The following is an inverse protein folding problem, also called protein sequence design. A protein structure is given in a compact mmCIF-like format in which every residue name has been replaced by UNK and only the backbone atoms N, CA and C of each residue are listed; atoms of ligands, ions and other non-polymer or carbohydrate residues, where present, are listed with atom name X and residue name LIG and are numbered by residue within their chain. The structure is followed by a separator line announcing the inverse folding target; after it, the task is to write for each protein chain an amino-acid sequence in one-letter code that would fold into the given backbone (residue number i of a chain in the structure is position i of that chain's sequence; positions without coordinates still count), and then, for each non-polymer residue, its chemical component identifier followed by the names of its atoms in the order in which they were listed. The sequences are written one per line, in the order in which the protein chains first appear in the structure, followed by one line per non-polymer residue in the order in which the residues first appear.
data_IF_409474251369
#
_entry.id   IF_409474251369
#
_cell.length_a   1.000
_cell.length_b   1.000
_cell.length_c   1.000
_cell.angle_alpha   90.00
_cell.angle_beta   90.00
_cell.angle_gamma   90.00
#
_symmetry.space_group_name_H-M   'P 1'
#
loop_
_entity.id
_entity.type
_entity.pdbx_description
1 polymer ?
#
# COMPACT_ATOMS: atom_id res chain seq x y z
N UNK A 1 73.30 -38.36 22.43
CA UNK A 1 71.74 -38.34 22.86
C UNK A 1 71.37 -36.97 22.51
N UNK A 2 70.51 -36.93 21.00
CA UNK A 2 70.22 -35.90 20.47
C UNK A 2 68.63 -35.81 20.69
N UNK A 3 68.10 -35.06 21.60
CA UNK A 3 66.39 -34.70 21.94
C UNK A 3 66.49 -34.12 20.11
N UNK A 4 65.26 -34.51 20.08
CA UNK A 4 64.64 -34.06 18.81
C UNK A 4 63.29 -33.87 19.30
N UNK A 5 63.29 -32.26 19.11
CA UNK A 5 61.92 -31.32 19.70
C UNK A 5 60.99 -31.14 18.33
N UNK A 6 59.72 -31.99 18.63
CA UNK A 6 58.51 -31.83 17.61
C UNK A 6 57.76 -30.37 18.20
N UNK A 7 57.71 -29.49 17.21
CA UNK A 7 56.52 -28.51 17.07
C UNK A 7 55.55 -28.75 16.74
N UNK A 8 54.34 -28.79 17.25
CA UNK A 8 52.87 -29.20 16.31
C UNK A 8 52.47 -27.44 16.54
N UNK A 9 52.65 -28.08 15.15
CA UNK A 9 51.35 -26.11 14.49
C UNK A 9 50.44 -26.66 14.56
N UNK A 10 49.26 -25.91 15.29
CA UNK A 10 48.03 -25.59 15.64
C UNK A 10 47.72 -24.98 14.41
N UNK A 11 46.79 -25.42 13.65
CA UNK A 11 46.39 -24.46 12.58
C UNK A 11 44.92 -24.51 13.02
N UNK A 12 44.75 -23.18 13.81
CA UNK A 12 43.57 -22.85 14.17
C UNK A 12 42.37 -21.97 12.62
N UNK A 13 41.20 -22.88 12.32
CA UNK A 13 40.76 -22.83 11.39
C UNK A 13 39.39 -21.36 11.82
N UNK A 14 39.97 -19.60 11.77
CA UNK A 14 38.85 -19.27 11.69
C UNK A 14 37.79 -19.45 10.84
N UNK A 15 36.24 -19.78 11.38
CA UNK A 15 35.70 -19.82 10.50
C UNK A 15 34.81 -18.37 10.35
N UNK A 16 35.24 -17.95 9.12
CA UNK A 16 34.20 -16.58 9.42
C UNK A 16 32.55 -17.18 8.79
N UNK A 17 32.19 -16.95 9.57
CA UNK A 17 30.86 -16.84 9.53
C UNK A 17 30.21 -15.12 8.62
N UNK A 18 30.26 -15.76 7.43
CA UNK A 18 29.97 -14.52 6.68
C UNK A 18 28.45 -14.19 6.87
N UNK A 19 28.02 -13.39 7.78
CA UNK A 19 26.46 -12.92 7.87
C UNK A 19 25.85 -12.28 6.59
N UNK A 20 25.11 -13.26 5.73
CA UNK A 20 24.43 -12.44 4.68
C UNK A 20 23.80 -11.42 5.05
N UNK A 21 23.99 -10.63 4.69
CA UNK A 21 23.32 -9.04 5.28
C UNK A 21 21.62 -9.26 4.38
N UNK A 22 20.89 -9.34 4.96
CA UNK A 22 19.82 -9.25 4.83
C UNK A 22 19.16 -8.67 3.32
N UNK A 23 18.21 -8.91 2.51
CA UNK A 23 18.14 -8.66 1.51
C UNK A 23 17.44 -7.30 1.52
N UNK A 24 17.66 -5.88 1.17
CA UNK A 24 16.98 -5.11 1.17
C UNK A 24 15.85 -4.52 0.47
N UNK A 25 14.77 -4.12 0.16
CA UNK A 25 14.29 -3.57 -1.02
C UNK A 25 15.10 -2.37 -1.64
N UNK A 26 14.76 -2.20 -3.24
CA UNK A 26 15.82 -1.29 -3.75
C UNK A 26 14.57 -0.07 -3.56
N UNK A 27 13.73 0.02 -3.32
CA UNK A 27 12.51 1.39 -3.37
C UNK A 27 11.24 0.81 -2.52
N UNK A 28 10.11 1.91 -2.92
CA UNK A 28 8.71 1.28 -2.79
C UNK A 28 8.24 0.58 -3.64
N UNK A 29 8.77 0.47 -5.04
CA UNK A 29 7.96 -0.03 -6.08
C UNK A 29 9.26 -1.12 -6.55
N UNK A 30 8.80 -2.02 -7.10
CA UNK A 30 8.90 -2.74 -7.81
C UNK A 30 8.74 -3.33 -8.74
N UNK A 31 9.23 -3.96 -10.14
CA UNK A 31 8.80 -4.67 -11.13
C UNK A 31 8.60 -5.99 -10.84
N UNK A 32 7.81 -7.26 -11.88
CA UNK A 32 7.68 -8.71 -11.56
C UNK A 32 8.86 -9.01 -11.99
N UNK A 33 10.33 -8.68 -12.79
CA UNK A 33 11.51 -9.35 -12.98
C UNK A 33 12.51 -9.14 -11.46
N UNK A 34 12.10 -8.37 -11.02
CA UNK A 34 12.72 -8.37 -9.16
C UNK A 34 12.28 -9.08 -8.14
N UNK A 35 10.74 -9.49 -8.57
CA UNK A 35 10.42 -10.22 -7.66
C UNK A 35 10.61 -11.67 -7.71
N UNK A 36 10.85 -12.03 -9.54
CA UNK A 36 11.02 -13.31 -9.87
C UNK A 36 12.57 -13.69 -9.19
N UNK A 37 13.40 -12.95 -9.41
CA UNK A 37 14.50 -13.00 -8.68
C UNK A 37 15.21 -13.20 -7.35
N UNK A 38 13.74 -12.85 -6.81
CA UNK A 38 14.23 -12.60 -4.98
C UNK A 38 13.01 -13.04 -4.13
N UNK A 39 12.00 -13.96 -5.03
CA UNK A 39 10.95 -14.37 -4.51
C UNK A 39 11.06 -15.75 -2.92
N UNK A 40 11.93 -16.42 -3.32
CA UNK A 40 12.81 -17.06 -2.09
C UNK A 40 13.12 -16.36 -0.50
N UNK A 41 13.69 -14.97 -0.86
CA UNK A 41 14.09 -14.65 0.15
C UNK A 41 12.84 -13.57 0.97
N UNK A 42 11.71 -13.62 0.69
CA UNK A 42 10.95 -12.59 1.09
C UNK A 42 9.72 -13.04 0.65
N UNK A 43 8.81 -12.47 1.79
CA UNK A 43 7.43 -12.62 2.15
C UNK A 43 6.34 -11.94 1.33
N UNK A 44 5.67 -12.63 0.23
CA UNK A 44 4.70 -11.97 -0.70
C UNK A 44 3.25 -12.38 -0.22
N UNK A 45 2.66 -11.05 -0.37
CA UNK A 45 1.40 -10.77 0.37
C UNK A 45 0.40 -10.41 -0.78
N UNK A 46 -0.68 -11.08 -1.57
CA UNK A 46 -1.18 -11.02 -2.92
C UNK A 46 -2.75 -10.11 -1.81
N UNK A 47 -2.90 -9.37 -2.49
CA UNK A 47 -4.25 -8.22 -1.57
C UNK A 47 -4.88 -7.98 -2.78
N UNK A 48 -5.98 -8.45 -2.82
CA UNK A 48 -6.99 -8.53 -3.18
C UNK A 48 -8.42 -8.57 -2.58
N UNK A 49 -10.20 -8.33 -2.97
CA UNK A 49 -11.18 -8.39 -2.36
C UNK A 49 -12.13 -9.26 -3.17
N UNK A 50 -11.33 -9.92 -3.98
CA UNK A 50 -11.61 -11.60 -4.67
C UNK A 50 -10.66 -12.18 -4.29
N UNK A 51 -10.77 -12.88 -3.22
CA UNK A 51 -10.33 -14.07 -2.86
C UNK A 51 -10.42 -15.19 -3.29
N UNK A 52 -11.51 -15.34 -4.12
CA UNK A 52 -11.51 -16.50 -4.47
C UNK A 52 -10.84 -17.00 -6.03
N UNK A 53 -10.06 -16.02 -6.67
CA UNK A 53 -9.55 -15.72 -8.03
C UNK A 53 -8.45 -15.77 -7.72
N UNK A 54 -7.76 -15.73 -6.39
CA UNK A 54 -6.47 -16.56 -5.55
C UNK A 54 -6.49 -18.00 -5.97
N UNK A 55 -7.19 -18.71 -5.82
CA UNK A 55 -7.15 -19.95 -5.72
C UNK A 55 -7.74 -20.63 -7.31
N UNK A 56 -7.82 -19.77 -8.31
CA UNK A 56 -8.73 -19.83 -9.70
C UNK A 56 -7.60 -20.00 -10.66
N UNK A 57 -7.69 -20.15 -11.91
CA UNK A 57 -6.87 -20.54 -12.83
C UNK A 57 -7.16 -18.93 -14.06
N UNK A 58 -6.11 -18.15 -14.13
CA UNK A 58 -6.28 -17.40 -14.85
C UNK A 58 -7.04 -17.41 -16.74
N UNK A 59 -8.38 -16.68 -16.95
CA UNK A 59 -8.49 -17.06 -18.40
C UNK A 59 -7.73 -16.20 -19.31
N UNK A 60 -8.15 -16.23 -20.21
CA UNK A 60 -7.89 -15.67 -21.71
C UNK A 60 -8.23 -15.62 -22.71
N UNK A 61 -8.87 -14.61 -23.52
CA UNK A 61 -8.83 -14.71 -24.73
C UNK A 61 -8.55 -14.65 -25.68
N UNK A 62 -8.54 -14.68 -27.20
CA UNK A 62 -7.11 -14.08 -28.10
C UNK A 62 -8.53 -12.76 -28.83
N UNK A 63 -7.56 -11.64 -28.94
CA UNK A 63 -7.83 -10.21 -29.40
C UNK A 63 -7.79 -10.92 -31.12
N UNK A 64 -9.69 -10.23 -30.79
CA UNK A 64 -9.71 -10.51 -32.55
C UNK A 64 -8.95 -9.29 -34.06
N UNK A 65 -8.56 -8.49 -33.32
CA UNK A 65 -7.44 -7.53 -34.16
C UNK A 65 -6.27 -7.84 -34.10
N UNK A 66 -5.62 -7.92 -33.13
CA UNK A 66 -4.19 -8.03 -32.72
C UNK A 66 -3.90 -9.78 -32.96
N UNK A 67 -4.68 -10.61 -32.56
CA UNK A 67 -4.05 -11.96 -32.68
C UNK A 67 -3.20 -12.48 -31.18
N UNK A 68 -3.35 -11.47 -30.18
CA UNK A 68 -2.87 -11.63 -29.01
C UNK A 68 -3.62 -12.11 -28.25
N UNK A 69 -3.37 -12.82 -27.33
CA UNK A 69 -3.84 -13.31 -25.89
C UNK A 69 -3.79 -12.27 -24.89
N UNK A 70 -5.09 -12.07 -24.35
CA UNK A 70 -5.28 -11.29 -23.10
C UNK A 70 -6.17 -11.68 -22.28
N UNK A 71 -5.44 -11.29 -21.07
CA UNK A 71 -6.42 -11.30 -19.77
C UNK A 71 -7.91 -11.35 -19.41
N UNK A 72 -8.44 -11.81 -19.61
CA UNK A 72 -10.24 -11.26 -19.46
C UNK A 72 -10.45 -11.78 -18.20
N UNK A 73 -10.05 -12.76 -17.28
CA UNK A 73 -10.26 -12.59 -15.92
C UNK A 73 -8.97 -13.38 -14.82
N UNK A 74 -8.60 -12.78 -14.15
CA UNK A 74 -7.81 -12.77 -13.15
C UNK A 74 -8.02 -14.29 -12.12
N UNK A 75 -6.84 -14.89 -12.48
CA UNK A 75 -7.02 -16.26 -11.59
C UNK A 75 -5.65 -16.68 -11.14
N UNK A 76 -5.56 -17.13 -9.86
CA UNK A 76 -3.59 -17.34 -9.55
C UNK A 76 -3.43 -16.78 -8.90
N UNK A 77 -1.98 -17.29 -8.84
CA UNK A 77 -1.24 -16.60 -7.54
C UNK A 77 0.30 -16.35 -7.92
N UNK A 78 0.83 -15.87 -7.18
CA UNK A 78 2.55 -16.14 -7.70
C UNK A 78 2.30 -17.18 -6.06
N UNK A 79 3.68 -18.07 -7.09
CA UNK A 79 4.16 -19.55 -6.24
C UNK A 79 4.49 -18.55 -4.47
N UNK A 80 3.80 -19.10 -3.55
CA UNK A 80 4.43 -18.74 -2.12
C UNK A 80 3.93 -17.59 -1.76
N UNK A 81 2.64 -17.04 -2.79
CA UNK A 81 1.97 -15.75 -1.59
C UNK A 81 0.88 -16.21 -0.99
N UNK A 82 0.79 -15.30 -0.37
CA UNK A 82 -0.49 -15.57 0.43
C UNK A 82 -1.63 -14.43 0.52
N UNK A 83 -2.63 -15.19 0.54
CA UNK A 83 -3.67 -14.22 0.41
C UNK A 83 -4.18 -12.89 1.35
N UNK A 84 -4.27 -12.01 1.24
CA UNK A 84 -4.63 -10.77 2.13
C UNK A 84 -6.53 -10.51 1.59
N UNK A 85 -7.21 -10.20 2.31
CA UNK A 85 -8.47 -9.54 2.00
C UNK A 85 -8.37 -8.25 2.84
N UNK A 86 -8.23 -7.36 1.35
CA UNK A 86 -8.69 -5.97 2.13
C UNK A 86 -9.55 -5.66 3.33
N UNK A 87 -10.88 -6.08 2.98
CA UNK A 87 -12.07 -5.86 3.73
C UNK A 87 -11.45 -6.20 5.39
N UNK A 88 -10.53 -6.91 5.50
CA UNK A 88 -10.15 -7.52 7.06
C UNK A 88 -8.80 -6.97 7.63
N UNK A 89 -8.29 -6.16 6.82
CA UNK A 89 -7.01 -5.66 7.32
C UNK A 89 -7.62 -3.93 8.11
N UNK A 90 -8.48 -3.42 8.29
CA UNK A 90 -9.44 -1.95 8.74
C UNK A 90 -10.01 -2.70 9.59
N UNK A 91 -10.31 -1.85 10.99
CA UNK A 91 -11.57 -1.69 11.88
C UNK A 91 -12.25 -0.54 12.47
N UNK A 92 -13.47 -1.18 12.90
CA UNK A 92 -13.93 -0.07 13.93
C UNK A 92 -13.77 0.53 15.28
N UNK A 93 -13.00 1.71 15.19
CA UNK A 93 -12.48 2.66 16.45
C UNK A 93 -13.83 3.19 17.05
N UNK A 94 -13.43 3.36 18.48
CA UNK A 94 -13.97 4.32 19.32
C UNK A 94 -13.59 5.59 19.40
N UNK A 95 -13.60 6.45 19.00
CA UNK A 95 -12.80 7.84 18.87
C UNK A 95 -14.30 9.47 19.33
N UNK A 96 -12.85 10.13 20.67
CA UNK A 96 -14.37 10.84 21.44
C UNK A 96 -15.51 10.59 21.62
N UNK A 97 -15.66 8.89 21.57
CA UNK A 97 -16.64 8.57 21.77
C UNK A 97 -17.92 8.44 20.74
N UNK A 98 -17.51 8.48 19.18
CA UNK A 98 -17.60 8.40 18.21
C UNK A 98 -17.52 7.23 17.24
N UNK A 99 -18.14 6.04 17.00
CA UNK A 99 -17.80 5.00 16.17
C UNK A 99 -17.52 5.03 14.81
N UNK A 100 -15.73 4.86 14.55
CA UNK A 100 -15.59 5.48 13.34
C UNK A 100 -15.18 3.74 12.42
N UNK A 101 -15.52 3.59 11.60
CA UNK A 101 -15.24 2.49 10.89
C UNK A 101 -14.09 2.30 9.99
N UNK A 102 -13.39 1.42 9.38
CA UNK A 102 -12.32 1.71 8.71
C UNK A 102 -11.17 2.16 9.12
N UNK A 103 -10.65 2.15 10.14
CA UNK A 103 -9.65 2.50 10.75
C UNK A 103 -8.58 1.52 10.67
N UNK A 104 -7.23 2.45 11.04
CA UNK A 104 -6.03 1.57 11.34
C UNK A 104 -6.53 0.59 12.13
N UNK A 105 -6.29 -0.58 12.63
CA UNK A 105 -6.06 -1.41 13.78
C UNK A 105 -5.08 -1.00 15.07
N UNK A 106 -5.15 -1.82 16.01
CA UNK A 106 -4.34 -1.15 17.11
C UNK A 106 -3.03 -2.15 16.87
N UNK A 107 -1.87 -1.60 17.19
CA UNK A 107 -1.09 -2.31 16.76
C UNK A 107 -0.51 -3.53 17.30
N UNK A 108 -1.26 -4.75 18.73
CA UNK A 108 -0.82 -5.87 18.67
C UNK A 108 -2.03 -6.88 17.58
N UNK A 109 -3.39 -5.90 17.74
CA UNK A 109 -3.86 -6.87 16.28
C UNK A 109 -3.40 -6.50 15.12
N UNK A 110 -2.70 -5.60 14.43
CA UNK A 110 -2.42 -5.99 12.85
C UNK A 110 -1.20 -6.95 13.24
N UNK A 111 -0.06 -6.81 14.38
CA UNK A 111 0.85 -7.79 15.08
C UNK A 111 0.37 -9.28 14.35
N UNK A 112 -1.30 -9.86 15.07
CA UNK A 112 -1.85 -10.86 14.93
C UNK A 112 -1.76 -11.50 13.66
N UNK A 113 -2.39 -10.08 12.88
CA UNK A 113 -2.39 -10.40 11.29
C UNK A 113 -1.17 -10.45 10.59
N UNK A 114 -0.64 -9.65 10.81
CA UNK A 114 0.51 -9.99 10.23
C UNK A 114 1.35 -10.91 10.03
N UNK A 115 1.54 -11.81 11.66
CA UNK A 115 1.90 -12.90 11.49
C UNK A 115 0.71 -14.15 10.66
N UNK A 116 -0.35 -14.28 10.89
CA UNK A 116 -1.35 -15.17 10.51
C UNK A 116 -0.78 -15.09 9.15
N UNK A 117 -0.37 -14.24 8.55
CA UNK A 117 -0.02 -14.19 6.85
C UNK A 117 1.64 -14.71 6.79
N UNK A 118 2.49 -15.02 7.96
CA UNK A 118 3.55 -15.63 7.95
C UNK A 118 4.34 -14.36 7.96
N UNK A 119 4.40 -13.21 8.19
CA UNK A 119 5.30 -12.01 7.99
C UNK A 119 6.29 -12.41 9.09
N UNK A 120 7.83 -12.23 8.74
CA UNK A 120 8.99 -12.54 9.92
C UNK A 120 9.51 -11.36 9.99
N UNK A 121 10.20 -11.24 11.25
CA UNK A 121 10.76 -10.21 11.29
C UNK A 121 12.41 -10.41 10.44
N UNK A 122 12.63 -8.67 9.86
CA UNK A 122 14.04 -9.11 9.05
C UNK A 122 14.17 -9.83 7.69
N UNK A 123 12.57 -10.43 7.57
CA UNK A 123 12.26 -10.40 5.89
C UNK A 123 11.47 -9.78 5.20
N UNK A 124 11.94 -9.15 3.99
CA UNK A 124 11.23 -7.80 3.38
C UNK A 124 9.90 -8.36 2.83
N UNK A 125 9.15 -7.32 2.75
CA UNK A 125 7.65 -7.90 2.72
C UNK A 125 7.29 -7.16 1.21
N UNK A 126 6.77 -8.03 -0.08
CA UNK A 126 6.56 -7.89 -0.78
C UNK A 126 4.75 -7.55 -1.46
N UNK A 127 4.17 -6.51 -0.96
CA UNK A 127 2.87 -6.68 -1.65
C UNK A 127 2.13 -6.28 -3.01
N UNK A 128 1.83 -7.44 -3.18
CA UNK A 128 1.08 -7.68 -5.15
C UNK A 128 -0.57 -7.54 -4.77
N UNK A 129 -0.51 -6.20 -5.23
CA UNK A 129 -2.30 -5.87 -6.06
C UNK A 129 -2.67 -6.56 -6.81
N UNK A 130 -4.03 -7.02 -6.95
CA UNK A 130 -4.29 -7.26 -8.17
C UNK A 130 -4.27 -7.25 -9.12
N UNK A 131 -4.29 -5.93 -9.79
CA UNK A 131 -3.61 -4.79 -10.74
C UNK A 131 -4.28 -4.73 -11.61
N UNK A 132 -5.32 -4.67 -11.80
CA UNK A 132 -6.54 -4.58 -12.34
C UNK A 132 -6.90 -2.60 -12.56
N UNK A 133 -6.85 -2.45 -11.73
CA UNK A 133 -7.34 -1.31 -11.65
C UNK A 133 -6.53 0.33 -10.41
N UNK A 134 -7.00 1.28 -10.03
CA UNK A 134 -6.45 2.36 -9.06
C UNK A 134 -7.28 1.66 -7.22
N UNK A 135 -7.94 1.05 -7.79
CA UNK A 135 -8.89 0.48 -6.71
C UNK A 135 -7.52 -0.58 -6.16
N UNK A 136 -7.51 -1.67 -6.56
CA UNK A 136 -6.21 -2.79 -6.28
C UNK A 136 -5.22 -1.91 -5.64
N UNK A 137 -4.46 -0.99 -6.31
CA UNK A 137 -3.37 0.09 -6.05
C UNK A 137 -3.35 0.26 -4.54
N UNK A 138 -4.92 0.94 -4.59
CA UNK A 138 -5.14 1.69 -2.64
C UNK A 138 -4.91 0.51 -1.98
N UNK A 139 -5.80 -1.11 -2.46
CA UNK A 139 -5.62 -1.81 -1.58
C UNK A 139 -4.21 -2.06 -1.11
N UNK A 140 -3.77 -2.12 -1.84
CA UNK A 140 -1.85 -2.38 -1.48
C UNK A 140 -1.01 -1.53 -0.82
N UNK A 141 -1.73 0.02 -0.94
CA UNK A 141 -0.72 1.43 -0.55
C UNK A 141 -1.38 1.72 0.77
N UNK A 142 -2.57 0.75 1.49
CA UNK A 142 -3.39 1.00 2.65
C UNK A 142 -2.78 -0.44 3.38
N UNK A 143 -2.54 -1.32 2.80
CA UNK A 143 -1.54 -1.80 3.70
C UNK A 143 -0.04 -2.27 3.82
N UNK A 144 0.10 -1.31 2.73
CA UNK A 144 2.01 -1.05 2.74
C UNK A 144 1.96 0.16 4.23
N UNK A 145 1.22 1.35 3.67
CA UNK A 145 1.10 1.92 4.39
C UNK A 145 0.89 1.69 6.79
N UNK A 146 0.13 0.79 6.50
CA UNK A 146 -0.13 0.03 8.14
C UNK A 146 1.15 -0.56 8.63
N UNK A 147 1.85 -0.74 7.48
CA UNK A 147 3.28 -1.59 7.79
C UNK A 147 4.31 -0.43 8.45
N UNK A 148 4.31 0.36 7.10
CA UNK A 148 5.04 1.95 7.40
C UNK A 148 4.64 3.07 8.67
N UNK A 149 3.65 2.64 9.36
CA UNK A 149 3.03 3.88 10.71
C UNK A 149 3.76 2.63 11.59
N UNK A 150 3.45 1.64 11.29
CA UNK A 150 4.17 0.09 12.86
C UNK A 150 5.48 -0.25 12.86
N UNK A 151 6.35 0.66 11.21
CA UNK A 151 7.92 0.53 11.55
C UNK A 151 8.65 -0.47 10.84
N UNK A 152 7.92 -0.88 9.73
CA UNK A 152 8.02 -1.77 8.95
C UNK A 152 9.09 -0.82 7.94
N UNK A 153 9.84 -1.01 7.29
CA UNK A 153 11.03 0.01 6.28
C UNK A 153 11.00 -1.42 5.08
N UNK A 154 11.25 -2.29 5.09
CA UNK A 154 11.64 -3.22 3.98
C UNK A 154 10.51 -3.94 3.56
N UNK A 155 10.29 -3.22 2.63
CA UNK A 155 8.51 -3.49 2.69
C UNK A 155 8.19 -2.96 0.93
N UNK A 156 7.93 -2.94 -0.54
CA UNK A 156 7.83 -2.83 -1.78
C UNK A 156 6.66 -3.40 -1.62
N UNK A 157 6.12 -2.75 -3.08
CA UNK A 157 4.49 -3.11 -4.30
C UNK A 157 5.37 -3.70 -5.70
N UNK A 158 4.41 -4.71 -5.77
CA UNK A 158 4.99 -4.70 -7.58
C UNK A 158 4.15 -4.22 -8.50
N UNK A 159 4.53 -3.34 -9.27
CA UNK A 159 4.01 -2.88 -10.48
C UNK A 159 3.15 -3.35 -11.08
N UNK A 160 1.66 -3.67 -11.11
CA UNK A 160 0.85 -3.91 -11.76
C UNK A 160 0.80 -4.99 -11.35
N UNK A 161 1.17 -5.78 -10.37
CA UNK A 161 0.23 -6.72 -9.60
C UNK A 161 0.37 -8.23 -10.07
N UNK A 162 0.02 -8.96 -9.76
CA UNK A 162 -0.56 -9.96 -10.49
C UNK A 162 -1.21 -9.93 -11.89
N UNK A 163 -2.33 -9.11 -12.40
CA UNK A 163 -2.31 -9.00 -13.53
C UNK A 163 -0.96 -8.29 -14.89
N UNK A 164 -0.37 -7.71 -14.26
CA UNK A 164 1.33 -7.36 -15.13
C UNK A 164 1.86 -9.09 -15.08
N UNK A 165 2.44 -9.76 -13.98
CA UNK A 165 2.68 -10.87 -14.37
C UNK A 165 2.45 -11.68 -14.72
N UNK A 166 0.30 -11.77 -15.01
CA UNK A 166 0.84 -12.71 -15.89
C UNK A 166 1.02 -12.74 -17.21
N UNK A 167 0.55 -11.32 -17.45
CA UNK A 167 1.02 -10.63 -19.01
C UNK A 167 2.05 -10.48 -19.51
N UNK A 168 3.00 -10.42 -18.77
CA UNK A 168 4.89 -10.87 -18.62
C UNK A 168 4.90 -12.20 -19.07
N UNK A 169 3.65 -13.31 -19.07
CA UNK A 169 4.15 -14.29 -19.39
C UNK A 169 4.52 -15.32 -18.27
N UNK A 170 4.39 -14.86 -16.85
CA UNK A 170 5.03 -15.52 -15.99
C UNK A 170 4.19 -16.41 -14.82
N UNK A 171 4.49 -17.64 -14.38
CA UNK A 171 3.49 -19.18 -14.27
C UNK A 171 2.97 -18.18 -12.87
N UNK A 172 2.05 -18.57 -12.42
CA UNK A 172 0.70 -18.57 -11.09
C UNK A 172 0.77 -20.00 -11.18
N UNK A 173 0.49 -20.28 -9.51
CA UNK A 173 -0.18 -21.06 -9.50
C UNK A 173 -1.44 -20.88 -8.70
N UNK A 174 -2.47 -22.36 -8.88
CA UNK A 174 -4.04 -22.12 -8.26
C UNK A 174 -4.02 -22.99 -6.86
N UNK A 175 -5.01 -22.92 -6.23
CA UNK A 175 -4.93 -23.76 -5.11
C UNK A 175 -4.86 -22.36 -3.52
N UNK A 176 -5.36 -22.84 -2.56
CA UNK A 176 -4.98 -22.06 -1.05
C UNK A 176 -3.76 -21.62 -0.97
N UNK A 177 -2.79 -20.40 -0.59
CA UNK A 177 -1.77 -20.37 -0.39
C UNK A 177 -1.71 -20.64 1.41
N UNK A 178 -0.77 -21.29 1.64
CA UNK A 178 -0.73 -21.22 3.18
C UNK A 178 0.42 -20.83 3.62
N UNK A 179 0.61 -19.93 4.24
CA UNK A 179 2.16 -19.29 5.45
C UNK A 179 2.09 -20.27 6.51
N UNK A 180 3.40 -20.64 7.39
CA UNK A 180 2.79 -20.79 8.57
C UNK A 180 3.09 -19.62 9.31
N UNK A 181 2.51 -19.50 10.56
CA UNK A 181 2.63 -18.46 11.74
C UNK A 181 3.78 -17.94 11.60
N UNK A 182 4.23 -16.76 11.36
CA UNK A 182 5.43 -15.74 11.41
C UNK A 182 5.47 -15.16 12.50
N UNK A 183 6.68 -14.50 12.96
CA UNK A 183 7.27 -13.82 14.12
C UNK A 183 7.20 -12.00 14.18
N UNK A 184 6.45 -11.64 13.42
CA UNK A 184 6.92 -9.97 13.24
C UNK A 184 6.21 -9.34 13.90
N UNK A 185 6.66 -8.14 14.57
CA UNK A 185 6.77 -6.80 15.87
C UNK A 185 6.65 -6.05 15.30
N UNK A 186 5.68 -5.27 15.15
CA UNK A 186 5.82 -3.91 14.94
C UNK A 186 6.44 -3.09 16.30
N UNK A 187 6.87 -1.95 15.41
CA UNK A 187 7.02 -0.78 16.53
C UNK A 187 5.91 0.40 16.83
N UNK A 188 5.92 0.86 18.09
CA UNK A 188 5.39 2.48 17.95
C UNK A 188 5.06 2.78 16.95
N UNK A 189 3.63 3.18 16.85
CA UNK A 189 2.95 3.97 16.01
C UNK A 189 3.66 5.54 15.31
N UNK A 190 4.34 5.15 14.20
CA UNK A 190 5.06 6.73 13.59
C UNK A 190 3.86 8.03 13.22
N UNK A 191 3.91 8.48 14.46
CA UNK A 191 2.89 9.81 14.60
C UNK A 191 2.98 10.91 13.78
N UNK A 192 4.14 10.84 13.29
CA UNK A 192 4.60 12.00 11.96
C UNK A 192 3.73 11.22 10.74
N UNK A 193 3.49 10.13 10.50
CA UNK A 193 2.64 10.02 9.19
C UNK A 193 1.00 9.81 9.64
N UNK A 194 0.86 10.15 10.50
CA UNK A 194 -0.84 10.41 10.67
C UNK A 194 -0.98 11.86 11.33
N UNK A 195 -2.66 12.02 10.69
CA UNK A 195 -2.97 13.26 11.40
C UNK A 195 -4.53 12.96 12.22
N UNK A 196 -4.89 13.67 12.84
CA UNK A 196 -6.47 13.65 13.39
C UNK A 196 -7.02 14.81 12.58
N UNK A 197 -8.52 14.58 13.15
CA UNK A 197 -9.52 15.52 12.49
C UNK A 197 -8.86 17.53 12.84
N UNK A 198 -8.34 16.96 14.39
CA UNK A 198 -7.58 18.55 14.54
C UNK A 198 -6.41 19.03 14.01
N UNK A 199 -5.71 18.22 13.77
CA UNK A 199 -4.27 18.45 12.52
C UNK A 199 -5.06 19.06 11.45
N UNK A 200 -6.02 18.00 10.93
CA UNK A 200 -6.67 19.19 10.01
C UNK A 200 -7.17 20.21 9.86
N UNK A 201 -7.81 20.23 11.15
CA UNK A 201 -8.57 22.05 11.49
C UNK A 201 -7.25 23.06 11.97
N UNK A 202 -5.98 22.43 12.48
CA UNK A 202 -5.18 23.25 12.34
C UNK A 202 -4.44 23.63 11.68
N UNK A 203 -4.00 22.84 10.94
CA UNK A 203 -2.98 23.05 9.43
C UNK A 203 -4.07 24.03 8.29
N UNK A 204 -5.79 23.98 8.20
CA UNK A 204 -6.70 24.44 8.14
C UNK A 204 -6.44 26.33 8.35
N UNK A 205 -6.55 26.78 9.28
CA UNK A 205 -6.10 27.32 10.46
C UNK A 205 -4.80 28.34 10.32
N UNK A 206 -4.06 27.10 10.04
CA UNK A 206 -2.52 28.00 10.04
C UNK A 206 -2.01 27.74 8.42
N UNK A 207 -2.86 27.40 7.69
CA UNK A 207 -1.98 27.06 6.52
C UNK A 207 -0.85 26.10 6.02
N UNK A 208 -0.50 25.43 7.20
CA UNK A 208 0.80 24.67 7.77
C UNK A 208 0.67 23.50 6.62
N UNK A 209 0.06 23.00 6.21
CA UNK A 209 -0.41 21.63 5.45
C UNK A 209 -1.23 22.10 4.33
N UNK A 210 -1.43 21.35 2.61
CA UNK A 210 -2.33 20.96 2.01
C UNK A 210 -3.24 20.16 2.12
N UNK A 211 -4.63 20.20 2.06
CA UNK A 211 -5.33 18.87 1.36
C UNK A 211 -5.30 18.75 0.65
N UNK A 212 -5.09 16.99 0.49
CA UNK A 212 -5.52 16.38 -0.44
C UNK A 212 -6.71 15.19 -0.18
N UNK A 213 -7.73 15.76 -1.21
CA UNK A 213 -8.98 14.85 -1.70
C UNK A 213 -8.67 14.26 -2.30
N UNK A 214 -8.31 12.69 -2.02
CA UNK A 214 -7.89 11.45 -3.01
C UNK A 214 -9.78 10.86 -3.50
N UNK A 215 -10.86 11.79 -3.63
CA UNK A 215 -11.95 11.14 -4.20
C UNK A 215 -12.11 11.12 -5.55
N UNK A 216 -13.26 10.89 -6.06
CA UNK A 216 -13.82 11.16 -7.46
C UNK A 216 -14.05 12.39 -7.15
N UNK A 217 -14.17 13.51 -8.17
CA UNK A 217 -14.68 14.86 -8.12
C UNK A 217 -15.94 14.74 -8.15
N UNK A 218 -17.27 14.01 -8.21
CA UNK A 218 -18.44 13.86 -7.86
C UNK A 218 -18.49 14.07 -6.59
N UNK A 219 -18.13 13.43 -5.47
CA UNK A 219 -17.69 13.60 -4.26
C UNK A 219 -17.24 14.59 -3.54
N UNK A 220 -15.88 14.72 -4.02
CA UNK A 220 -15.79 16.42 -4.39
C UNK A 220 -16.44 17.19 -3.89
N UNK A 221 -16.76 17.82 -5.10
CA UNK A 221 -18.00 18.80 -5.52
C UNK A 221 -18.94 18.80 -4.68
N UNK A 222 -19.28 17.77 -3.91
CA UNK A 222 -20.66 17.43 -3.19
C UNK A 222 -21.58 16.59 -3.97
N UNK A 223 -21.88 16.55 -5.26
CA UNK A 223 -23.06 16.03 -5.89
C UNK A 223 -23.16 14.61 -5.32
N UNK A 224 -22.15 13.76 -5.23
CA UNK A 224 -22.85 12.67 -4.37
C UNK A 224 -21.76 12.56 -2.97
N UNK A 225 -22.11 11.64 -2.63
CA UNK A 225 -21.63 11.04 -1.38
C UNK A 225 -21.44 8.75 -1.08
N UNK A 226 -20.55 8.90 -0.37
CA UNK A 226 -20.78 7.36 0.08
C UNK A 226 -21.97 7.50 1.25
N UNK A 227 -22.63 6.13 1.47
CA UNK A 227 -23.35 6.12 2.49
C UNK A 227 -22.75 5.72 4.02
N UNK A 228 -20.95 5.75 4.37
CA UNK A 228 -20.71 5.81 5.61
C UNK A 228 -20.60 7.53 6.01
N UNK A 229 -20.28 8.38 4.79
CA UNK A 229 -20.50 9.86 5.13
C UNK A 229 -21.55 10.66 5.27
N UNK A 230 -21.66 11.03 6.49
CA UNK A 230 -22.89 12.04 6.80
C UNK A 230 -23.24 13.04 6.22
N UNK A 231 -21.79 13.62 5.69
CA UNK A 231 -22.38 15.25 5.14
C UNK A 231 -21.79 14.97 2.98
N UNK A 232 -22.09 15.99 2.54
CA UNK A 232 -21.67 15.83 1.07
C UNK A 232 -20.46 16.70 1.41
N UNK A 233 -19.67 17.01 -0.20
CA UNK A 233 -18.76 18.26 -0.33
C UNK A 233 -17.19 17.78 0.34
N UNK A 234 -16.42 18.52 0.48
CA UNK A 234 -15.22 18.18 0.95
C UNK A 234 -14.36 19.06 2.15
N UNK A 235 -13.51 18.70 2.63
CA UNK A 235 -12.83 19.63 3.84
C UNK A 235 -12.25 21.22 3.12
N UNK A 236 -13.18 22.18 3.81
CA UNK A 236 -12.12 23.66 2.97
C UNK A 236 -10.96 23.97 2.59
N UNK A 237 -10.91 23.94 1.44
CA UNK A 237 -9.11 24.44 1.31
C UNK A 237 -8.46 23.29 0.27
N UNK A 238 -9.23 22.06 0.86
CA UNK A 238 -8.63 21.00 -0.29
C UNK A 238 -9.01 21.06 -1.73
N UNK A 239 -7.74 20.35 -2.08
CA UNK A 239 -7.43 20.40 -3.38
C UNK A 239 -7.80 18.52 -3.90
N UNK A 240 -8.20 18.72 -4.83
CA UNK A 240 -8.79 17.19 -5.27
C UNK A 240 -7.35 16.41 -6.10
N UNK A 241 -7.25 15.71 -6.05
CA UNK A 241 -6.66 14.90 -6.63
C UNK A 241 -6.78 13.44 -6.99
N UNK A 242 -7.55 12.94 -7.61
CA UNK A 242 -8.52 11.46 -7.61
C UNK A 242 -7.57 10.50 -7.68
N UNK A 243 -7.77 9.38 -7.32
CA UNK A 243 -6.67 7.95 -6.73
C UNK A 243 -6.79 7.16 -8.20
N UNK A 244 -7.27 7.45 -9.16
CA UNK A 244 -7.89 6.76 -10.63
C UNK A 244 -6.61 7.56 -11.12
N UNK A 245 -5.63 8.77 -10.92
CA UNK A 245 -4.99 9.33 -11.19
C UNK A 245 -3.59 8.79 -11.38
N UNK A 246 -3.79 7.39 -10.04
CA UNK A 246 -2.37 7.55 -9.80
C UNK A 246 -1.89 5.47 -10.40
N UNK A 247 -2.52 5.39 -11.51
CA UNK A 247 -2.44 4.53 -12.59
C UNK A 247 -2.78 4.48 -14.45
N UNK A 248 -1.84 4.14 -15.05
CA UNK A 248 -2.48 3.65 -16.42
C UNK A 248 -3.84 2.81 -16.17
N UNK A 249 -4.47 3.76 -17.15
CA UNK A 249 -5.85 2.63 -17.70
C UNK A 249 -5.43 2.46 -19.25
N UNK A 250 -6.13 1.27 -19.41
CA UNK A 250 -6.15 0.85 -21.23
C UNK A 250 -5.00 -0.15 -21.61
N UNK A 251 -4.65 -1.12 -20.61
CA UNK A 251 -3.78 -2.07 -20.72
C UNK A 251 -3.90 -3.26 -20.59
N UNK A 252 -3.31 -4.30 -20.25
CA UNK A 252 -3.55 -5.92 -19.72
C UNK A 252 -3.20 -5.75 -18.16
N UNK A 253 -2.76 -4.25 -17.61
CA UNK A 253 -2.06 -3.90 -16.29
C UNK A 253 -2.43 -2.99 -15.68
N UNK A 254 -2.97 -2.04 -14.72
CA UNK A 254 -3.13 -1.18 -14.20
C UNK A 254 -1.58 -0.74 -13.69
N UNK A 255 -0.71 0.06 -14.07
CA UNK A 255 0.53 0.35 -13.84
C UNK A 255 0.51 1.82 -12.78
N UNK A 256 1.37 1.71 -12.43
CA UNK A 256 2.33 2.87 -11.66
C UNK A 256 2.59 3.85 -12.86
N UNK A 257 2.51 5.20 -12.68
CA UNK A 257 3.05 6.55 -13.84
C UNK A 257 4.52 6.67 -13.47
N UNK A 258 5.00 7.22 -14.49
CA UNK A 258 6.36 7.63 -14.14
C UNK A 258 6.47 8.62 -13.07
N UNK A 259 7.59 8.76 -12.20
CA UNK A 259 7.92 9.96 -10.86
C UNK A 259 7.25 11.50 -12.10
N UNK A 260 7.98 11.35 -13.24
CA UNK A 260 7.73 12.75 -13.48
C UNK A 260 6.27 13.45 -13.94
N UNK A 261 5.58 12.38 -14.29
CA UNK A 261 4.18 12.42 -14.52
C UNK A 261 3.27 12.56 -13.16
N UNK A 262 3.75 12.03 -12.29
CA UNK A 262 3.22 12.41 -10.99
C UNK A 262 2.81 13.86 -10.43
N UNK A 263 4.43 14.42 -10.71
CA UNK A 263 4.57 15.73 -10.66
C UNK A 263 3.72 16.47 -11.14
N UNK A 264 3.62 16.30 -12.31
CA UNK A 264 2.63 17.05 -13.27
C UNK A 264 1.04 16.97 -13.08
N UNK A 265 1.04 15.58 -12.57
CA UNK A 265 -0.47 15.65 -12.32
C UNK A 265 -0.67 16.46 -10.71
N UNK A 266 -0.24 16.51 -9.65
CA UNK A 266 0.00 17.24 -8.36
C UNK A 266 0.08 18.33 -8.85
N UNK A 267 0.60 18.94 -9.48
CA UNK A 267 1.01 20.49 -9.76
C UNK A 267 -0.63 21.28 -10.95
N UNK A 268 -0.74 20.24 -11.58
CA UNK A 268 -2.21 20.41 -12.09
C UNK A 268 -3.04 20.54 -11.80
N UNK A 269 -3.17 19.56 -10.29
CA UNK A 269 -4.40 19.70 -9.45
C UNK A 269 -3.87 20.59 -8.41
N UNK A 270 -3.25 21.49 -8.82
CA UNK A 270 -3.08 22.81 -7.63
C UNK A 270 -1.61 22.40 -6.41
N UNK A 271 -1.58 20.89 -6.15
CA UNK A 271 -0.77 21.06 -5.10
C UNK A 271 0.20 20.72 -5.78
N UNK A 272 1.34 21.44 -4.67
CA UNK A 272 2.73 21.29 -4.49
C UNK A 272 3.20 19.74 -4.24
N UNK A 273 3.90 18.97 -4.85
CA UNK A 273 4.11 17.74 -4.55
C UNK A 273 5.49 17.40 -3.27
N UNK A 274 5.81 18.92 -3.07
CA UNK A 274 6.82 18.82 -1.84
C UNK A 274 6.84 19.62 -0.41
N UNK A 275 5.67 20.61 -0.66
CA UNK A 275 5.06 21.02 0.41
C UNK A 275 4.52 20.11 1.79
N UNK A 276 4.08 20.36 2.86
CA UNK A 276 3.62 19.75 3.78
C UNK A 276 1.84 19.54 3.15
N UNK A 277 1.51 18.26 2.99
CA UNK A 277 0.45 17.37 3.31
C UNK A 277 -0.40 16.33 3.97
N UNK A 278 -1.68 16.48 4.02
CA UNK A 278 -2.30 15.63 4.49
C UNK A 278 -3.52 15.21 3.66
N UNK A 279 -3.15 13.92 3.52
CA UNK A 279 -3.77 13.14 2.21
C UNK A 279 -5.45 12.66 2.87
N UNK A 280 -6.68 12.68 2.27
CA UNK A 280 -7.71 11.95 2.87
C UNK A 280 -8.66 11.45 1.77
N UNK A 281 -9.80 10.99 2.33
CA UNK A 281 -11.17 10.22 1.14
C UNK A 281 -11.65 10.02 2.06
N UNK A 282 -12.55 8.93 1.84
CA UNK A 282 -14.09 8.78 2.73
C UNK A 282 -13.86 8.27 4.24
N UNK A 283 -12.65 6.76 4.29
CA UNK A 283 -12.08 6.27 5.07
C UNK A 283 -10.64 6.10 5.13
N UNK A 284 -10.07 6.91 4.74
CA UNK A 284 -8.41 6.57 4.69
C UNK A 284 -7.60 5.28 3.61
N UNK A 285 -8.70 4.75 2.67
CA UNK A 285 -8.35 4.14 1.79
C UNK A 285 -7.94 4.22 0.49
N UNK A 286 -8.63 5.51 -0.40
CA UNK A 286 -8.07 6.24 -1.57
C UNK A 286 -6.62 7.34 -1.25
N UNK A 287 -6.60 7.79 0.34
CA UNK A 287 -5.81 8.39 0.59
C UNK A 287 -4.53 7.96 0.90
N UNK A 288 -4.58 6.58 0.66
CA UNK A 288 -3.69 6.30 1.23
C UNK A 288 -2.36 5.47 -0.22
N UNK A 289 -3.29 5.87 -1.26
CA UNK A 289 -2.50 5.95 -1.97
C UNK A 289 -1.66 7.72 -2.74
N UNK A 290 -2.51 8.51 -2.58
CA UNK A 290 -2.27 9.15 -2.40
C UNK A 290 -0.73 10.00 -1.83
N UNK A 291 -1.10 9.60 -0.73
CA UNK A 291 -0.10 9.36 0.65
C UNK A 291 1.41 8.82 0.00
N UNK A 292 0.99 7.41 -0.68
CA UNK A 292 2.36 6.47 -0.97
C UNK A 292 2.63 7.44 -2.50
N UNK A 293 1.95 7.72 -3.03
CA UNK A 293 3.10 8.40 -4.09
C UNK A 293 3.55 9.63 -3.66
N UNK A 294 3.24 10.94 -2.76
CA UNK A 294 4.02 11.75 -2.59
C UNK A 294 4.84 11.24 -1.53
N UNK A 295 4.42 10.38 -0.35
CA UNK A 295 5.54 10.19 0.41
C UNK A 295 6.34 9.39 -0.38
N UNK A 296 6.04 7.85 -0.84
CA UNK A 296 7.39 6.74 -0.71
C UNK A 296 7.60 7.20 -2.06
N UNK A 297 7.16 8.02 -3.65
CA UNK A 297 7.76 7.64 -4.89
C UNK A 297 8.38 9.13 -4.87
N UNK A 298 7.60 9.87 -4.06
CA UNK A 298 7.95 11.38 -4.57
C UNK A 298 8.75 11.75 -3.49
N UNK A 299 9.18 11.36 -2.23
CA UNK A 299 10.07 11.69 -1.18
C UNK A 299 9.54 12.94 -0.32
N UNK A 300 8.19 12.92 -0.49
CA UNK A 300 8.04 14.15 0.53
C UNK A 300 7.47 13.23 1.80
N UNK A 301 8.61 13.26 2.35
CA UNK A 301 8.31 12.72 4.00
C UNK A 301 7.32 13.75 5.28
N UNK A 302 6.86 15.00 4.00
CA UNK A 302 6.22 15.72 5.29
C UNK A 302 4.48 15.58 4.78
N UNK A 303 4.26 14.12 4.31
CA UNK A 303 2.62 13.82 3.88
C UNK A 303 2.38 12.45 4.92
N UNK A 304 1.09 13.49 5.55
CA UNK A 304 0.25 12.78 6.75
C UNK A 304 -0.63 12.21 5.51
N UNK A 305 -1.44 11.08 6.57
CA UNK A 305 -2.82 10.41 6.02
C UNK A 305 -3.48 10.50 7.23
N UNK A 306 -5.25 11.40 7.37
CA UNK A 306 -5.43 11.29 7.99
C UNK A 306 -6.86 10.04 8.11
N UNK A 307 -6.61 9.15 8.65
CA UNK A 307 -7.32 7.93 8.65
C UNK A 307 -8.69 7.84 8.74
N UNK A 308 -9.32 9.00 9.17
CA UNK A 308 -10.86 8.95 9.57
C UNK A 308 -11.69 9.84 8.69
N UNK A 309 -11.10 10.85 7.78
CA UNK A 309 -11.05 10.94 6.71
C UNK A 309 -12.32 11.59 6.85
N UNK A 310 -13.29 11.82 5.68
CA UNK A 310 -14.91 12.18 5.86
C UNK A 310 -15.65 12.00 6.36
N UNK A 311 -15.78 10.55 7.07
CA UNK A 311 -16.42 9.40 7.90
C UNK A 311 -16.26 10.15 8.96
N UNK A 312 -15.35 10.49 9.60
CA UNK A 312 -15.17 10.79 11.33
C UNK A 312 -15.06 12.47 10.76
N UNK A 313 -14.60 13.07 10.06
CA UNK A 313 -15.20 14.52 9.86
C UNK A 313 -16.33 14.91 10.02
N UNK A 314 -17.11 14.09 8.83
CA UNK A 314 -18.97 14.40 9.18
C UNK A 314 -19.18 13.96 10.57
N UNK A 315 -19.49 12.56 10.87
CA UNK A 315 -19.77 12.50 12.44
C UNK A 315 -19.36 13.41 12.86
N UNK A 316 -18.06 14.08 13.29
CA UNK A 316 -18.11 14.79 14.11
C UNK A 316 -18.64 16.63 14.00
N UNK A 317 -19.76 16.37 12.52
CA UNK A 317 -19.81 17.64 12.52
C UNK A 317 -19.21 18.59 11.74
N UNK A 318 -18.22 18.65 12.06
CA UNK A 318 -17.24 19.67 11.06
C UNK A 318 -17.96 20.15 9.73
N UNK A 319 -17.52 21.47 9.53
CA UNK A 319 -17.38 22.01 7.97
C UNK A 319 -17.01 21.21 6.83
N UNK A 320 -18.18 21.30 6.11
CA UNK A 320 -17.79 21.06 4.48
C UNK A 320 -18.02 21.93 3.76
N UNK A 321 -17.64 21.78 2.49
CA UNK A 321 -17.68 23.21 1.13
C UNK A 321 -18.46 22.47 0.14
N UNK A 322 -19.46 22.87 -0.81
CA UNK A 322 -19.67 21.67 -1.84
C UNK A 322 -20.26 23.01 -3.20
N UNK A 323 -20.51 22.64 -4.11
CA UNK A 323 -21.09 23.60 -5.09
C UNK A 323 -22.36 23.62 -4.64
N UNK A 324 -23.23 25.17 -4.73
CA UNK A 324 -24.78 25.12 -4.74
C UNK A 324 -24.92 23.45 -5.45
N UNK A 325 -26.68 23.52 -4.18
CA UNK A 325 -27.03 22.47 -4.87
C UNK A 325 -28.81 23.23 -4.59
N UNK A 326 -29.32 23.11 -5.41
CA UNK A 326 -30.71 23.21 -5.64
C UNK A 326 -31.84 22.59 -4.91
#
# INVERSE_FOLDING_TARGET
MKLATKWMAASALVALSQWAAALQVPGPVVDGEWLSKNKADVTVLDIRPDTKSFAGTPQFETDKKTGKKVLVELGGHIADAVSVDPKTIRVERTIGGLKVKFMLPERADFEKMARSWGVQNGKPIVIVPAGQDATDLNDATRLYWQFKVFGEDNITLVNGGTSAWISEGRDVVSGPGKAAEGNWNGKPERMEMLATSDDVEKAIAGKSAQLVDARNASQYLGLTKRDVVAGFGHISGAKNVSSELFVTTGGDAARMLPVATYRDVFKASGVDPQAPAIAYCNTGHLASGAWFVMSEVLGNKQTKLYDGSMHEWTLEKRPTQSVARE
#
